data_IF_573152950883
#
_entry.id   IF_573152950883
#
_cell.length_a   1.000
_cell.length_b   1.000
_cell.length_c   1.000
_cell.angle_alpha   90.00
_cell.angle_beta   90.00
_cell.angle_gamma   90.00
#
_symmetry.space_group_name_H-M   'P 1'
#
loop_
_entity.id
_entity.type
_entity.pdbx_description
1 polymer ?
#
# COMPACT_ATOMS: atom_id res chain seq x y z
N UNK A 1 -5.33 -9.38 -3.93
CA UNK A 1 -3.68 -9.51 -3.07
C UNK A 1 -2.48 -9.17 -4.19
N UNK A 2 -1.83 -8.19 -4.04
CA UNK A 2 -0.91 -8.21 -4.83
C UNK A 2 0.51 -7.36 -4.51
N UNK A 3 0.87 -6.53 -5.36
CA UNK A 3 2.46 -6.12 -5.16
C UNK A 3 2.21 -4.90 -5.58
N UNK A 4 2.45 -3.68 -4.64
CA UNK A 4 2.48 -2.25 -5.55
C UNK A 4 4.18 -2.47 -6.37
N UNK A 5 4.38 -2.11 -7.48
CA UNK A 5 5.53 -2.47 -8.57
C UNK A 5 5.98 -1.19 -8.96
N UNK A 6 4.78 -0.17 -8.82
CA UNK A 6 5.12 1.63 -9.04
C UNK A 6 4.17 2.42 -8.23
N UNK A 7 4.70 3.51 -8.01
CA UNK A 7 4.42 4.85 -7.29
C UNK A 7 4.24 6.08 -8.06
N UNK A 8 2.72 6.49 -8.17
CA UNK A 8 3.11 7.89 -8.99
C UNK A 8 2.47 8.68 -8.62
N UNK A 9 2.08 10.05 -8.05
CA UNK A 9 1.46 11.49 -7.09
C UNK A 9 -0.09 10.83 -6.91
N UNK A 10 -0.50 10.21 -7.71
CA UNK A 10 -2.09 9.60 -7.38
C UNK A 10 -2.38 8.54 -7.47
N UNK A 11 -1.85 7.90 -8.21
CA UNK A 11 -2.10 5.93 -8.29
C UNK A 11 -0.78 5.68 -8.49
N UNK A 12 -1.18 4.58 -7.99
CA UNK A 12 -0.11 2.77 -8.06
C UNK A 12 -0.62 2.02 -9.20
N UNK A 13 0.76 1.24 -9.35
CA UNK A 13 0.50 -0.18 -10.30
C UNK A 13 0.64 -1.14 -9.34
N UNK A 14 -0.11 -2.42 -9.39
CA UNK A 14 0.05 -3.14 -8.65
C UNK A 14 0.51 -4.60 -9.53
N UNK A 15 1.11 -5.35 -9.30
CA UNK A 15 0.88 -6.36 -9.62
C UNK A 15 0.11 -7.54 -9.31
N UNK A 16 -0.66 -8.25 -9.68
CA UNK A 16 -1.62 -9.12 -9.12
C UNK A 16 -0.72 -10.25 -8.38
N UNK A 17 -1.50 -11.38 -7.22
CA UNK A 17 -0.83 -12.80 -7.18
C UNK A 17 -1.37 -13.50 -8.70
N UNK A 18 -2.07 -13.37 -9.06
CA UNK A 18 -2.67 -14.07 -10.23
C UNK A 18 -2.10 -13.56 -11.66
N UNK A 19 -0.86 -12.92 -11.42
CA UNK A 19 -0.10 -12.75 -12.45
C UNK A 19 1.16 -14.26 -13.03
N UNK A 20 1.42 -14.27 -14.20
CA UNK A 20 2.29 -15.16 -14.37
C UNK A 20 3.69 -15.46 -14.15
N UNK A 21 4.09 -13.94 -13.96
CA UNK A 21 5.15 -13.60 -13.28
C UNK A 21 5.66 -13.83 -11.81
N UNK A 22 4.60 -13.73 -11.10
CA UNK A 22 4.24 -13.68 -9.80
C UNK A 22 4.20 -14.72 -8.92
N UNK A 23 5.32 -14.88 -8.00
CA UNK A 23 5.36 -15.90 -7.31
C UNK A 23 5.22 -15.38 -5.71
N UNK A 24 4.13 -16.30 -4.76
CA UNK A 24 4.18 -15.66 -3.71
C UNK A 24 4.85 -16.88 -2.39
N UNK A 25 5.35 -16.76 -1.27
CA UNK A 25 5.68 -17.61 -0.81
C UNK A 25 4.71 -18.19 0.36
N UNK A 26 4.05 -18.91 0.25
CA UNK A 26 3.15 -19.64 1.33
C UNK A 26 3.46 -20.89 1.97
N UNK A 27 2.59 -20.85 3.30
CA UNK A 27 2.40 -21.89 4.39
C UNK A 27 0.86 -22.78 3.85
N UNK A 28 0.69 -23.80 4.48
CA UNK A 28 -0.56 -24.68 4.61
C UNK A 28 -0.51 -24.47 5.86
N UNK A 29 -1.36 -23.75 6.39
CA UNK A 29 -2.33 -23.21 7.25
C UNK A 29 -2.55 -24.22 8.59
N UNK A 30 -2.66 -25.41 8.23
CA UNK A 30 -2.69 -26.67 9.05
C UNK A 30 -1.82 -27.50 9.85
N UNK A 31 -0.56 -27.66 8.92
CA UNK A 31 0.57 -28.11 9.28
C UNK A 31 2.18 -27.51 9.01
N UNK A 32 1.69 -26.17 8.87
CA UNK A 32 2.97 -25.13 8.52
C UNK A 32 3.57 -25.85 7.07
N UNK A 33 3.29 -26.55 6.20
CA UNK A 33 3.78 -27.20 4.99
C UNK A 33 4.24 -25.55 3.86
N UNK A 34 5.63 -25.32 3.93
CA UNK A 34 5.67 -24.09 2.97
C UNK A 34 6.17 -24.55 1.49
N UNK A 35 5.47 -23.72 0.49
CA UNK A 35 5.22 -23.86 -0.70
C UNK A 35 5.39 -22.53 -1.76
N UNK A 36 5.25 -22.58 -2.75
CA UNK A 36 5.48 -21.08 -3.52
C UNK A 36 4.38 -21.54 -4.42
N UNK A 37 3.07 -20.46 -4.40
CA UNK A 37 1.95 -20.40 -5.10
C UNK A 37 2.28 -19.67 -6.36
N UNK A 38 2.26 -19.70 -7.72
CA UNK A 38 2.22 -18.64 -9.02
C UNK A 38 1.27 -18.35 -9.47
N UNK A 39 0.89 -17.47 -9.64
CA UNK A 39 0.24 -16.84 -10.42
C UNK A 39 -0.12 -17.73 -12.41
N UNK A 40 -1.13 -17.66 -12.91
CA UNK A 40 -1.12 -18.61 -13.74
C UNK A 40 -2.29 -17.67 -15.11
N UNK A 41 -2.04 -16.45 -15.02
CA UNK A 41 -2.41 -15.23 -15.38
C UNK A 41 -4.08 -15.61 -15.46
N UNK A 42 -4.73 -16.43 -14.81
CA UNK A 42 -6.20 -16.54 -14.94
C UNK A 42 -6.75 -15.80 -13.01
N UNK A 43 -7.69 -15.48 -12.90
CA UNK A 43 -8.04 -15.29 -11.81
C UNK A 43 -8.63 -16.54 -10.78
N UNK A 44 -8.82 -17.41 -11.57
CA UNK A 44 -9.84 -18.43 -10.91
C UNK A 44 -8.80 -19.58 -9.83
N UNK A 45 -7.69 -19.96 -10.22
CA UNK A 45 -6.64 -20.62 -10.32
C UNK A 45 -4.80 -20.25 -9.87
N UNK A 46 -4.34 -20.59 -8.67
CA UNK A 46 -3.06 -20.65 -8.23
C UNK A 46 -2.22 -21.95 -8.78
N UNK A 47 -1.21 -21.81 -9.26
CA UNK A 47 -0.38 -23.48 -9.38
C UNK A 47 0.82 -23.05 -7.90
N UNK A 48 1.11 -24.24 -7.52
CA UNK A 48 2.23 -24.45 -6.49
C UNK A 48 3.15 -25.45 -6.84
N UNK A 49 4.05 -24.87 -7.38
CA UNK A 49 4.81 -25.49 -7.86
C UNK A 49 6.56 -25.91 -6.68
N UNK A 50 7.20 -27.03 -7.34
CA UNK A 50 7.67 -27.92 -6.62
C UNK A 50 7.00 -28.75 -5.27
N UNK A 51 6.11 -28.99 -5.36
CA UNK A 51 5.49 -30.06 -4.19
C UNK A 51 5.97 -30.97 -4.07
N UNK A 52 7.09 -31.56 -3.50
CA UNK A 52 7.21 -33.20 -3.82
C UNK A 52 6.17 -34.08 -3.10
N UNK A 53 6.21 -35.22 -3.80
CA UNK A 53 4.88 -36.46 -3.78
C UNK A 53 4.52 -36.78 -2.52
N UNK A 54 5.53 -36.73 -1.72
CA UNK A 54 5.17 -37.31 0.11
C UNK A 54 5.11 -35.75 0.58
N UNK A 55 4.80 -34.56 0.01
CA UNK A 55 4.25 -33.60 1.00
C UNK A 55 2.79 -33.78 1.42
N UNK A 56 2.80 -33.57 2.80
CA UNK A 56 0.94 -33.66 2.90
C UNK A 56 0.47 -32.17 2.97
N UNK A 57 0.09 -32.09 1.51
CA UNK A 57 -0.86 -31.38 1.17
C UNK A 57 -2.46 -32.16 0.36
N UNK A 58 -3.47 -31.01 1.58
CA UNK A 58 -4.73 -32.40 0.89
C UNK A 58 -5.77 -30.94 0.39
N UNK A 59 -6.63 -31.34 -0.52
CA UNK A 59 -7.70 -30.72 -0.73
C UNK A 59 -8.59 -30.26 0.32
N UNK A 60 -9.02 -28.95 0.21
CA UNK A 60 -9.72 -27.92 1.49
C UNK A 60 -8.77 -27.40 2.54
N UNK A 61 -7.19 -27.61 1.64
CA UNK A 61 -6.39 -26.73 3.02
C UNK A 61 -6.17 -25.18 2.37
N UNK A 62 -5.67 -24.44 3.57
CA UNK A 62 -5.70 -23.25 3.28
C UNK A 62 -4.46 -22.59 3.18
N UNK A 63 -4.24 -21.98 2.25
CA UNK A 63 -2.99 -21.06 2.09
C UNK A 63 -3.16 -19.77 2.90
N UNK A 64 -1.75 -19.88 3.87
CA UNK A 64 -1.41 -18.43 4.36
C UNK A 64 -0.07 -17.64 3.38
N UNK A 65 -0.01 -16.61 3.37
CA UNK A 65 1.53 -16.62 3.44
C UNK A 65 2.45 -16.50 4.64
N UNK A 66 3.56 -17.00 3.90
CA UNK A 66 4.56 -17.19 5.16
C UNK A 66 5.57 -16.19 5.19
N UNK A 67 5.40 -15.01 5.32
CA UNK A 67 6.92 -14.17 6.04
C UNK A 67 7.68 -14.11 5.19
N UNK A 68 8.28 -15.22 4.03
CA UNK A 68 9.89 -15.67 3.79
C UNK A 68 9.64 -14.58 2.76
N UNK A 69 11.23 -14.08 2.79
CA UNK A 69 11.44 -12.92 1.84
C UNK A 69 11.75 -11.63 2.45
N UNK A 70 10.33 -11.52 2.93
CA UNK A 70 9.49 -9.97 4.13
C UNK A 70 8.93 -9.00 3.13
N UNK A 71 8.71 -10.04 1.80
CA UNK A 71 7.80 -9.23 1.01
C UNK A 71 6.25 -8.93 1.03
N UNK A 72 5.79 -10.17 1.76
CA UNK A 72 4.42 -10.13 2.44
C UNK A 72 4.09 -10.61 3.77
N UNK A 73 4.27 -9.97 4.45
CA UNK A 73 3.52 -10.09 6.04
C UNK A 73 3.22 -11.62 5.92
N UNK A 74 3.16 -12.62 7.38
CA UNK A 74 3.02 -13.61 7.76
C UNK A 74 1.37 -13.74 7.81
N UNK A 75 1.09 -14.92 7.62
CA UNK A 75 -0.50 -15.27 8.13
C UNK A 75 -1.52 -14.71 6.84
N UNK A 76 -1.40 -14.20 5.92
CA UNK A 76 -2.85 -13.45 5.41
C UNK A 76 -3.42 -14.79 4.52
N UNK A 77 -4.42 -14.80 4.40
CA UNK A 77 -4.99 -15.95 3.37
C UNK A 77 -4.67 -15.88 2.03
N UNK A 78 -4.44 -16.24 1.35
CA UNK A 78 -3.86 -16.53 -0.52
C UNK A 78 -4.83 -17.41 -0.97
N UNK A 79 -4.96 -18.39 -0.79
CA UNK A 79 -5.75 -19.67 -1.55
C UNK A 79 -6.36 -20.57 -1.23
N UNK A 80 -7.47 -21.34 -1.34
CA UNK A 80 -7.87 -22.55 -1.16
C UNK A 80 -7.80 -23.70 -1.94
N UNK A 81 -6.68 -25.06 -1.58
CA UNK A 81 -6.31 -25.75 -2.03
C UNK A 81 -7.76 -26.66 -2.91
N UNK A 82 -7.75 -26.94 -3.93
CA UNK A 82 -8.89 -27.48 -4.73
C UNK A 82 -8.92 -29.10 -5.61
N UNK A 83 -7.70 -29.07 -6.26
CA UNK A 83 -6.76 -30.16 -6.70
C UNK A 83 -5.65 -30.01 -6.40
N UNK A 84 -4.97 -31.82 -6.23
CA UNK A 84 -3.80 -32.43 -6.23
C UNK A 84 -3.89 -33.91 -6.62
N UNK A 85 -2.87 -33.75 -7.84
CA UNK A 85 -2.47 -34.36 -8.68
C UNK A 85 -1.35 -34.60 -8.86
N UNK A 86 -1.19 -36.27 -8.58
CA UNK A 86 0.22 -36.71 -8.36
C UNK A 86 0.53 -37.62 -9.54
N UNK A 87 1.42 -37.17 -10.50
CA UNK A 87 1.56 -37.84 -11.59
C UNK A 87 2.86 -39.04 -11.65
N UNK A 88 1.99 -40.41 -11.70
CA UNK A 88 3.11 -41.30 -11.52
C UNK A 88 4.79 -40.98 -12.42
N UNK A 89 5.44 -40.93 -11.65
CA UNK A 89 6.82 -41.11 -12.32
C UNK A 89 7.21 -39.06 -12.39
N UNK A 90 6.66 -38.44 -12.02
CA UNK A 90 6.86 -37.01 -11.87
C UNK A 90 7.32 -36.89 -10.28
N UNK A 91 8.85 -36.14 -10.00
CA UNK A 91 9.01 -35.92 -8.77
C UNK A 91 8.25 -34.85 -8.00
N UNK A 92 7.15 -34.01 -8.53
CA UNK A 92 6.48 -33.23 -8.07
C UNK A 92 4.98 -33.49 -8.26
N UNK A 93 3.94 -33.20 -7.14
CA UNK A 93 2.78 -33.16 -7.67
C UNK A 93 2.25 -31.69 -8.28
N UNK A 94 1.06 -31.78 -8.74
CA UNK A 94 0.61 -30.35 -9.56
C UNK A 94 -0.79 -30.11 -8.53
N UNK A 95 -0.23 -29.07 -7.96
CA UNK A 95 -1.52 -28.27 -7.15
C UNK A 95 -1.98 -27.69 -7.22
N UNK A 96 -3.47 -27.24 -7.37
CA UNK A 96 -4.03 -25.99 -8.01
C UNK A 96 -5.13 -25.97 -6.66
N UNK A 97 -4.77 -24.12 -6.58
CA UNK A 97 -5.50 -23.58 -5.71
C UNK A 97 -6.29 -22.43 -5.45
N UNK A 98 -7.42 -22.37 -5.59
CA UNK A 98 -8.12 -20.91 -5.75
C UNK A 98 -8.40 -20.13 -4.84
N UNK A 99 -7.70 -18.93 -5.39
CA UNK A 99 -7.84 -17.56 -4.84
C UNK A 99 -8.80 -17.19 -4.02
N UNK A 100 -8.52 -17.00 -2.17
CA UNK A 100 -9.63 -16.44 -1.46
C UNK A 100 -9.74 -15.13 -1.96
N UNK A 101 -9.22 -14.19 -2.10
CA UNK A 101 -9.37 -12.94 -3.02
C UNK A 101 -10.26 -12.65 -4.44
N UNK A 102 -11.46 -12.15 -4.16
CA UNK A 102 -12.11 -12.04 -5.57
C UNK A 102 -11.60 -10.47 -6.36
N UNK A 103 -10.20 -10.80 -7.08
CA UNK A 103 -10.18 -9.65 -7.53
C UNK A 103 -10.53 -9.56 -8.35
N UNK A 104 -11.40 -9.41 -9.23
CA UNK A 104 -12.68 -9.22 -10.37
C UNK A 104 -12.77 -8.10 -9.80
N UNK A 105 -13.82 -8.04 -8.63
CA UNK A 105 -14.96 -7.30 -8.22
C UNK A 105 -14.35 -6.70 -6.65
N UNK A 106 -13.17 -6.15 -6.73
CA UNK A 106 -12.80 -5.78 -5.12
C UNK A 106 -12.69 -4.62 -5.92
N UNK A 107 -13.06 -3.20 -4.60
CA UNK A 107 -13.91 -2.05 -4.98
C UNK A 107 -12.44 -1.08 -3.93
N UNK A 108 -12.12 -1.87 -2.88
CA UNK A 108 -11.40 -1.15 -2.07
C UNK A 108 -10.06 -2.15 -1.38
N UNK A 109 -9.01 -1.83 -1.38
CA UNK A 109 -7.80 -2.15 -0.87
C UNK A 109 -7.06 -1.95 0.27
N UNK A 110 -6.74 -3.14 1.36
CA UNK A 110 -5.64 -2.25 2.19
C UNK A 110 -4.08 -2.69 1.91
N UNK A 111 -3.43 -1.51 2.12
CA UNK A 111 -1.96 -1.67 2.16
C UNK A 111 -1.10 -1.64 3.23
N UNK A 112 -0.41 -3.03 3.28
CA UNK A 112 0.24 -3.51 4.28
C UNK A 112 1.82 -2.88 3.59
N UNK A 113 2.51 -2.03 5.30
CA UNK A 113 3.64 -1.71 4.93
C UNK A 113 4.15 -2.25 5.80
N UNK A 114 5.39 -3.50 5.43
CA UNK A 114 6.34 -4.00 6.66
C UNK A 114 7.37 -3.00 6.78
N UNK A 115 7.26 -2.50 7.86
CA UNK A 115 8.72 -1.75 8.46
C UNK A 115 9.59 -2.92 9.23
N UNK A 116 10.55 -2.35 8.57
CA UNK A 116 11.44 -3.23 9.12
C UNK A 116 12.81 -2.63 10.19
N UNK A 117 12.22 -1.36 10.82
CA UNK A 117 12.78 -0.63 11.93
C UNK A 117 12.17 -1.30 13.04
N UNK A 118 12.96 -0.88 13.92
CA UNK A 118 13.09 -0.80 15.30
C UNK A 118 11.82 -0.56 16.11
N UNK A 119 11.34 -0.60 16.93
CA UNK A 119 10.37 0.11 17.66
C UNK A 119 10.93 1.80 18.18
N UNK A 120 12.36 1.60 18.22
CA UNK A 120 13.48 2.57 18.78
C UNK A 120 13.61 3.31 17.63
N UNK A 121 14.20 3.00 16.44
CA UNK A 121 14.31 3.63 15.22
C UNK A 121 13.12 4.14 14.92
N UNK A 122 11.71 3.73 15.03
CA UNK A 122 10.44 4.47 14.79
C UNK A 122 9.96 5.10 15.20
N UNK A 123 10.26 5.09 16.62
CA UNK A 123 10.07 6.33 17.89
C UNK A 123 10.84 7.91 17.13
N UNK A 124 12.06 7.07 17.01
CA UNK A 124 13.38 8.47 16.74
C UNK A 124 12.73 8.95 15.50
N UNK A 125 12.58 8.14 14.53
CA UNK A 125 11.95 9.19 12.90
C UNK A 125 10.74 9.75 13.37
N UNK A 126 10.16 9.61 13.96
CA UNK A 126 8.90 9.89 14.04
C UNK A 126 8.82 11.46 14.64
N UNK A 127 9.64 11.30 16.11
CA UNK A 127 10.33 12.56 16.74
C UNK A 127 11.05 13.51 16.24
N UNK A 128 11.87 13.23 14.87
CA UNK A 128 12.56 14.25 13.92
C UNK A 128 11.17 14.56 12.68
N UNK A 129 10.64 13.78 12.83
CA UNK A 129 9.87 14.19 11.58
C UNK A 129 8.46 15.34 12.01
N UNK A 130 8.08 14.90 13.28
CA UNK A 130 7.43 16.07 13.73
C UNK A 130 8.12 17.49 14.72
N UNK A 131 9.41 17.43 14.87
CA UNK A 131 10.30 18.51 15.09
C UNK A 131 10.34 19.65 13.83
N UNK A 132 10.36 18.68 12.63
CA UNK A 132 10.86 19.66 11.18
C UNK A 132 9.59 20.17 10.93
N UNK A 133 8.48 19.40 11.28
CA UNK A 133 6.45 20.02 11.16
C UNK A 133 6.06 20.94 11.50
N UNK A 134 6.88 21.13 12.92
CA UNK A 134 6.46 22.46 13.87
C UNK A 134 7.59 23.47 13.81
N UNK A 135 8.66 23.25 13.14
CA UNK A 135 9.57 24.40 12.80
C UNK A 135 8.83 24.74 11.24
N UNK A 136 8.12 23.72 10.73
CA UNK A 136 7.52 24.80 9.24
C UNK A 136 6.45 25.33 9.53
N UNK A 137 5.81 25.24 10.20
CA UNK A 137 4.82 25.84 10.78
C UNK A 137 4.81 27.41 11.43
N UNK A 138 5.75 27.02 11.96
CA UNK A 138 6.04 28.21 12.65
C UNK A 138 6.99 29.10 11.72
N UNK A 139 7.61 28.94 10.75
CA UNK A 139 8.15 29.43 10.18
C UNK A 139 7.37 30.38 9.10
N UNK A 140 5.68 29.66 8.48
CA UNK A 140 4.98 29.93 7.95
C UNK A 140 3.82 30.94 8.55
N UNK A 141 3.97 30.69 10.13
CA UNK A 141 2.84 31.67 10.82
C UNK A 141 3.32 33.09 11.19
N UNK A 142 5.00 33.14 10.68
CA UNK A 142 5.84 34.32 10.69
C UNK A 142 5.87 35.25 9.53
N UNK A 143 5.24 34.76 8.76
CA UNK A 143 4.87 35.29 7.46
C UNK A 143 3.66 36.37 6.61
N UNK A 144 2.80 36.04 7.95
CA UNK A 144 1.56 36.41 7.95
C UNK A 144 1.32 37.89 8.90
N UNK A 145 2.32 37.52 9.78
CA UNK A 145 1.85 39.19 10.72
C UNK A 145 2.83 39.86 10.55
N UNK A 146 2.94 40.49 9.52
CA UNK A 146 3.45 42.09 9.14
C UNK A 146 2.15 42.90 8.25
N UNK A 147 1.95 43.64 9.76
CA UNK A 147 0.99 44.57 9.41
C UNK A 147 0.86 45.49 8.17
N UNK A 148 -0.40 45.73 7.53
CA UNK A 148 -0.55 46.95 6.45
C UNK A 148 0.02 48.23 7.14
N UNK A 149 1.74 48.86 6.91
CA UNK A 149 1.99 50.08 6.77
C UNK A 149 1.09 51.08 6.47
N UNK A 150 0.22 51.43 7.55
CA UNK A 150 -0.82 51.94 7.45
C UNK A 150 0.11 53.74 7.12
N UNK A 151 -0.15 54.63 5.76
CA UNK A 151 0.15 55.37 5.20
C UNK A 151 -0.85 56.33 5.22
N UNK A 152 -2.01 56.82 6.00
CA UNK A 152 -2.93 58.06 6.02
C UNK A 152 -2.88 58.48 7.29
N UNK A 153 -2.42 59.96 7.44
CA UNK A 153 -2.93 61.03 7.91
C UNK A 153 -2.13 62.06 8.62
N UNK A 154 -2.53 63.22 7.13
CA UNK A 154 -2.36 64.93 7.28
C UNK A 154 -3.22 65.22 6.21
N UNK A 155 -4.17 65.45 7.46
CA UNK A 155 -5.62 66.85 7.11
C UNK A 155 -6.40 66.93 6.04
N UNK A 156 -7.62 66.98 5.71
CA UNK A 156 -8.79 67.14 5.40
C UNK A 156 -9.33 68.46 5.37
N UNK A 157 -9.34 69.31 4.70
CA UNK A 157 -10.04 71.03 4.60
C UNK A 157 -10.90 71.70 3.46
N UNK A 158 -11.72 71.13 3.04
CA UNK A 158 -12.66 71.56 2.11
C UNK A 158 -13.78 72.80 2.90
N UNK A 159 -14.48 73.60 2.36
CA UNK A 159 -15.41 73.43 1.11
C UNK A 159 -15.62 74.54 0.05
N UNK A 160 -16.68 74.31 -0.58
CA UNK A 160 -16.87 74.75 -1.70
C UNK A 160 -18.11 76.30 -1.41
N UNK A 161 -18.37 77.79 -2.42
CA UNK A 161 -19.49 77.78 -2.98
C UNK A 161 -18.53 79.18 -3.99
N UNK A 162 -19.11 79.45 -4.84
CA UNK A 162 -20.10 79.80 -6.40
C UNK A 162 -20.69 81.46 -6.38
N UNK A 163 -20.37 81.39 -7.98
CA UNK A 163 -21.44 82.58 -8.54
C UNK A 163 -20.61 83.63 -8.38
N UNK A 164 -20.88 84.55 -9.84
CA UNK A 164 -20.38 85.63 -10.44
C UNK A 164 -20.89 86.97 -10.57
N UNK A 165 -20.42 88.08 -10.57
CA UNK A 165 -20.77 89.42 -11.56
C UNK A 165 -19.73 90.22 -11.93
N UNK A 166 -19.93 91.01 -12.93
CA UNK A 166 -19.45 91.93 -13.47
C UNK A 166 -19.52 93.37 -12.56
N UNK A 167 -18.92 94.45 -12.73
CA UNK A 167 -18.79 95.60 -13.99
C UNK A 167 -17.27 95.61 -14.89
#
# INVERSE_FOLDING_TARGET
MGQVVEVLPYAARVLLLTDVTHSIPVQVNRNGLRAIAVGTGSPDYLELRHVAESADIKVGDLLVSSGLGQRFPSGYPVAQVTEVVHGSGQPFAIVRAVPTAMLNRSRYLMLVFSDSRSPEERAAAAAEAQADADRQASEETGQEQQPPAGNDAEQAGQPAADAGARP
#
